data_IF_667840755294
#
_entry.id   IF_667840755294
#
_cell.length_a   1.000
_cell.length_b   1.000
_cell.length_c   1.000
_cell.angle_alpha   90.00
_cell.angle_beta   90.00
_cell.angle_gamma   90.00
#
_symmetry.space_group_name_H-M   'P 1'
#
loop_
_entity.id
_entity.type
_entity.pdbx_description
1 polymer ?
#
# COMPACT_ATOMS: atom_id res chain seq x y z
N UNK A 1 -4.88 -1.23 2.93
CA UNK A 1 -4.38 -0.48 4.21
C UNK A 1 -5.15 0.81 3.97
N UNK A 2 -5.16 0.96 5.78
CA UNK A 2 -5.47 2.31 6.03
C UNK A 2 -4.90 3.28 6.44
N UNK A 3 -4.95 4.58 5.53
CA UNK A 3 -3.89 5.50 6.32
C UNK A 3 -4.77 6.84 6.24
N UNK A 4 -4.49 7.41 7.27
CA UNK A 4 -5.01 9.31 8.01
C UNK A 4 -3.67 9.79 7.38
N UNK A 5 -4.35 10.95 6.54
CA UNK A 5 -3.16 11.75 6.13
C UNK A 5 -4.65 13.38 6.57
N UNK A 6 -3.47 14.21 7.43
CA UNK A 6 -3.90 15.57 7.16
C UNK A 6 -3.81 16.12 6.25
N UNK A 7 -5.02 17.07 5.41
CA UNK A 7 -4.66 17.86 4.52
C UNK A 7 -5.27 19.22 5.03
N UNK A 8 -4.66 20.63 4.34
CA UNK A 8 -5.35 21.70 4.38
C UNK A 8 -6.66 21.56 3.72
N UNK A 9 -7.55 22.64 4.36
CA UNK A 9 -8.82 23.04 4.30
C UNK A 9 -9.03 23.20 2.64
N UNK A 10 -8.40 24.26 1.72
CA UNK A 10 -8.43 24.66 0.82
C UNK A 10 -8.05 22.74 -0.27
N UNK A 11 -7.54 22.45 0.18
CA UNK A 11 -7.17 20.80 -0.73
C UNK A 11 -8.33 19.89 -0.25
N UNK A 12 -8.79 19.96 0.61
CA UNK A 12 -10.40 18.97 0.82
C UNK A 12 -11.44 19.73 -0.09
N UNK A 13 -11.53 21.05 -0.03
CA UNK A 13 -12.57 21.94 -0.87
C UNK A 13 -12.10 21.79 -2.44
N UNK A 14 -11.30 21.48 -3.02
CA UNK A 14 -10.66 21.31 -4.67
C UNK A 14 -10.77 19.85 -4.59
N UNK A 15 -10.40 19.00 -3.65
CA UNK A 15 -10.90 17.01 -3.76
C UNK A 15 -12.32 17.27 -4.04
N UNK A 16 -12.91 17.93 -3.08
CA UNK A 16 -14.60 17.43 -3.23
C UNK A 16 -15.21 18.18 -4.22
N UNK A 17 -14.62 19.09 -5.21
CA UNK A 17 -14.87 19.83 -6.22
C UNK A 17 -14.69 18.67 -7.26
N UNK A 18 -13.63 18.14 -7.81
CA UNK A 18 -12.67 17.30 -8.25
C UNK A 18 -13.85 15.71 -7.95
N UNK A 19 -14.03 15.70 -6.94
CA UNK A 19 -15.13 14.00 -6.67
C UNK A 19 -16.30 14.05 -7.12
N UNK A 20 -17.57 15.51 -7.20
CA UNK A 20 -18.37 16.18 -7.88
C UNK A 20 -18.90 15.83 -9.39
N UNK A 21 -17.27 16.24 -9.90
CA UNK A 21 -17.13 16.46 -11.09
C UNK A 21 -17.22 14.72 -11.64
N UNK A 22 -16.22 13.82 -11.36
CA UNK A 22 -15.78 12.62 -11.40
C UNK A 22 -16.79 11.46 -11.16
N UNK A 23 -17.88 11.61 -10.40
CA UNK A 23 -18.74 11.03 -9.88
C UNK A 23 -18.32 9.91 -9.11
N UNK A 24 -16.95 10.51 -8.74
CA UNK A 24 -15.83 9.36 -7.96
C UNK A 24 -16.29 9.19 -6.57
N UNK A 25 -15.29 8.38 -5.35
CA UNK A 25 -15.54 8.09 -4.43
C UNK A 25 -14.17 9.35 -3.54
N UNK A 26 -14.08 9.97 -2.43
CA UNK A 26 -12.78 10.58 -1.95
C UNK A 26 -11.78 9.95 -1.66
N UNK A 27 -11.92 8.67 -1.62
CA UNK A 27 -10.84 7.32 -1.76
C UNK A 27 -10.05 7.48 -2.97
N UNK A 28 -10.77 7.07 -3.80
CA UNK A 28 -10.57 6.58 -5.89
C UNK A 28 -9.72 8.25 -5.85
N UNK A 29 -10.29 9.37 -5.68
CA UNK A 29 -9.88 10.28 -5.82
C UNK A 29 -8.15 10.90 -5.38
N UNK A 30 -7.97 10.23 -4.15
CA UNK A 30 -6.81 10.46 -3.79
C UNK A 30 -6.03 9.22 -4.39
N UNK A 31 -6.27 8.01 -4.57
CA UNK A 31 -5.60 6.81 -4.80
C UNK A 31 -5.66 7.24 -6.82
N UNK A 32 -5.80 8.23 -7.60
CA UNK A 32 -5.32 8.54 -8.59
C UNK A 32 -4.26 9.70 -8.66
N UNK A 33 -4.64 10.71 -7.76
CA UNK A 33 -3.77 11.75 -7.21
C UNK A 33 -2.34 10.77 -6.84
N UNK A 34 -2.15 10.31 -5.72
CA UNK A 34 -0.65 9.39 -5.48
C UNK A 34 -0.76 9.12 -6.68
N UNK A 35 -1.28 8.01 -7.85
CA UNK A 35 -0.61 7.19 -8.70
C UNK A 35 -0.07 8.28 -10.18
N UNK A 36 -0.65 9.28 -9.74
CA UNK A 36 -0.21 10.64 -11.13
C UNK A 36 1.02 10.93 -10.21
N UNK A 37 1.20 11.57 -8.95
CA UNK A 37 2.03 12.02 -8.74
C UNK A 37 3.64 11.14 -8.06
N UNK A 38 3.50 10.00 -8.42
CA UNK A 38 4.33 9.11 -8.00
C UNK A 38 4.66 8.38 -9.01
N UNK A 39 5.46 9.37 -10.03
CA UNK A 39 5.89 8.88 -11.41
C UNK A 39 6.40 7.35 -11.34
N UNK A 40 5.85 6.28 -12.12
CA UNK A 40 5.57 4.56 -12.03
C UNK A 40 7.03 4.90 -12.31
N UNK A 41 8.01 4.44 -11.14
CA UNK A 41 8.84 3.56 -10.98
C UNK A 41 8.19 2.48 -11.07
N UNK A 42 7.92 1.83 -12.51
CA UNK A 42 7.48 0.67 -12.63
C UNK A 42 8.16 -0.31 -11.99
N UNK A 43 9.12 -1.08 -10.82
CA UNK A 43 9.55 -2.18 -10.90
C UNK A 43 10.11 -1.93 -11.92
N UNK A 44 11.37 -2.00 -12.31
CA UNK A 44 11.61 -2.13 -13.27
C UNK A 44 11.46 -3.85 -13.28
N UNK A 45 10.58 -4.50 -14.30
CA UNK A 45 9.91 -5.44 -15.06
C UNK A 45 10.87 -6.51 -14.43
N UNK A 46 10.45 -6.75 -12.68
CA UNK A 46 11.56 -8.04 -12.46
C UNK A 46 11.47 -8.75 -12.96
N UNK A 47 11.99 -9.71 -13.71
CA UNK A 47 11.54 -10.95 -14.68
C UNK A 47 12.08 -12.03 -13.25
N UNK A 48 10.32 -12.08 -12.77
CA UNK A 48 10.43 -13.00 -11.36
C UNK A 48 11.76 -14.39 -11.75
N UNK A 49 11.73 -14.69 -12.84
CA UNK A 49 12.50 -15.87 -13.03
C UNK A 49 13.61 -15.70 -12.94
N UNK A 50 14.51 -14.51 -13.21
CA UNK A 50 15.49 -13.97 -13.07
C UNK A 50 16.09 -12.89 -12.08
N UNK A 51 15.59 -13.02 -10.79
CA UNK A 51 15.80 -11.87 -9.43
C UNK A 51 16.47 -12.84 -8.70
N UNK A 52 17.33 -12.36 -8.17
CA UNK A 52 18.26 -12.97 -7.33
C UNK A 52 17.27 -13.55 -5.54
N UNK A 53 16.53 -12.21 -5.67
CA UNK A 53 15.61 -12.53 -4.39
C UNK A 53 14.32 -13.82 -4.49
N UNK A 54 14.03 -13.99 -6.21
CA UNK A 54 13.06 -15.15 -6.42
C UNK A 54 13.78 -16.42 -5.23
N UNK A 55 13.12 -17.10 -4.46
CA UNK A 55 13.65 -17.66 -3.85
C UNK A 55 14.62 -17.52 -2.45
N UNK A 56 15.26 -16.38 -2.49
CA UNK A 56 15.64 -16.06 -1.50
C UNK A 56 15.34 -15.88 -0.30
N UNK A 57 13.76 -16.01 -0.06
CA UNK A 57 12.68 -16.01 0.95
C UNK A 57 12.92 -17.02 2.28
N UNK A 58 13.59 -18.01 2.09
CA UNK A 58 14.20 -19.23 2.73
C UNK A 58 15.49 -18.89 3.36
N UNK A 59 16.09 -17.39 3.42
CA UNK A 59 17.79 -17.63 3.92
C UNK A 59 17.36 -16.46 4.67
N UNK A 60 16.24 -15.94 4.97
CA UNK A 60 16.42 -14.52 5.46
C UNK A 60 15.09 -14.46 6.81
N UNK A 61 14.12 -16.04 6.90
CA UNK A 61 13.34 -16.12 7.54
C UNK A 61 14.01 -17.05 9.04
N UNK A 62 14.08 -15.75 10.44
CA UNK A 62 14.72 -16.51 11.54
C UNK A 62 13.66 -16.70 12.20
N UNK A 63 12.34 -16.37 11.88
CA UNK A 63 10.91 -17.14 12.71
C UNK A 63 10.12 -17.59 11.85
N UNK A 64 9.04 -18.68 11.84
CA UNK A 64 8.29 -18.78 11.00
C UNK A 64 6.97 -17.89 11.56
N UNK A 65 6.38 -17.21 10.44
CA UNK A 65 5.74 -16.55 10.53
C UNK A 65 4.02 -17.23 10.91
N UNK A 66 3.92 -18.52 10.53
CA UNK A 66 2.67 -19.33 11.17
C UNK A 66 2.68 -19.54 13.22
N UNK A 67 4.28 -19.77 13.39
CA UNK A 67 4.46 -20.23 14.86
C UNK A 67 3.96 -18.73 15.35
N UNK A 68 4.94 -17.76 15.42
CA UNK A 68 4.40 -16.37 15.61
C UNK A 68 3.08 -15.87 15.89
N UNK A 69 2.31 -16.39 14.74
CA UNK A 69 0.62 -15.95 15.17
C UNK A 69 0.20 -16.48 15.79
N UNK A 70 0.40 -18.17 16.01
CA UNK A 70 0.29 -19.08 17.06
C UNK A 70 0.04 -18.66 18.23
N UNK A 71 1.57 -18.15 18.95
CA UNK A 71 2.15 -17.87 20.32
C UNK A 71 1.54 -16.94 20.45
N UNK A 72 1.26 -15.52 19.36
CA UNK A 72 0.87 -14.40 20.17
C UNK A 72 -0.95 -14.69 20.25
N UNK A 73 -1.73 -15.61 19.61
CA UNK A 73 -3.05 -16.59 20.23
C UNK A 73 -3.09 -16.96 21.27
N UNK A 74 -2.02 -17.78 21.62
CA UNK A 74 -2.02 -17.92 23.12
C UNK A 74 -1.78 -17.56 24.21
N UNK A 75 -1.49 -16.17 23.58
CA UNK A 75 -1.25 -15.00 24.83
C UNK A 75 -2.11 -14.44 25.33
N UNK A 76 -3.38 -14.90 24.53
CA UNK A 76 -4.64 -13.75 24.46
C UNK A 76 -5.70 -14.71 25.00
N UNK A 77 -5.63 -15.96 25.31
CA UNK A 77 -6.50 -16.61 26.29
C UNK A 77 -5.82 -17.20 27.35
#
# INVERSE_FOLDING_TARGET
MRTIVDLPEEQIKALDAYRRRHGISRAEAVRRAVAAFVPGKAPKKIDFRRHPAFGSSKTFRREDSVDLVRRLREEWR
#
